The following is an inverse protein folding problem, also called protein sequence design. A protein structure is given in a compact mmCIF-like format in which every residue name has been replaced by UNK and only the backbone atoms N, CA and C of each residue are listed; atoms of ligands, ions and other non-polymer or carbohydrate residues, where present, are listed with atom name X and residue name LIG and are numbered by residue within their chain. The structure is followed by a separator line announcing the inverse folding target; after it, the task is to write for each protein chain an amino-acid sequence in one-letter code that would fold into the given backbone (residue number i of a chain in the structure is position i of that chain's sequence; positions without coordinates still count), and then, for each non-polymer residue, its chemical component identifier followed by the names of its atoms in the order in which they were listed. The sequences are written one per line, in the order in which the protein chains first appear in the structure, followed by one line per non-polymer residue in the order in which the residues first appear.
data_IF_322719615256
#
_entry.id   IF_322719615256
#
_cell.length_a   1.000
_cell.length_b   1.000
_cell.length_c   1.000
_cell.angle_alpha   90.00
_cell.angle_beta   90.00
_cell.angle_gamma   90.00
#
_symmetry.space_group_name_H-M   'P 1'
#
loop_
_entity.id
_entity.type
_entity.pdbx_description
1 polymer ?
#
# COMPACT_ATOMS: atom_id res chain seq x y z
N UNK A 1 -8.26 -6.43 5.03
CA UNK A 1 -6.65 -6.15 5.96
C UNK A 1 -6.73 -4.88 5.25
N UNK A 2 -6.35 -4.10 6.54
CA UNK A 2 -5.98 -2.57 6.43
C UNK A 2 -4.72 -1.94 5.62
N UNK A 3 -4.74 -1.64 4.25
CA UNK A 3 -3.46 -1.15 3.32
C UNK A 3 -3.90 0.28 2.79
N UNK A 4 -2.31 0.85 2.94
CA UNK A 4 -2.18 2.11 2.10
C UNK A 4 -2.46 2.31 0.84
N UNK A 5 -3.33 3.13 0.32
CA UNK A 5 -3.80 3.32 -0.97
C UNK A 5 -3.55 5.32 -1.34
N UNK A 6 -2.75 5.10 -2.75
CA UNK A 6 -2.55 6.66 -3.28
C UNK A 6 -4.06 7.13 -3.19
N UNK A 7 -4.34 8.59 -2.26
CA UNK A 7 -5.13 9.29 -2.60
C UNK A 7 -5.15 10.80 -3.31
N UNK A 8 -4.05 10.97 -4.06
CA UNK A 8 -4.03 11.92 -4.83
C UNK A 8 -2.80 12.79 -4.03
N UNK A 9 -2.65 14.07 -4.15
CA UNK A 9 -1.01 14.82 -3.94
C UNK A 9 -1.93 15.79 -2.94
N UNK A 10 -0.50 16.13 -2.25
CA UNK A 10 -0.55 16.82 -1.05
C UNK A 10 -0.03 17.96 -1.61
N UNK A 11 0.13 19.22 -1.06
CA UNK A 11 0.93 20.75 -1.27
C UNK A 11 1.52 20.90 0.23
N UNK A 12 2.71 21.53 0.37
CA UNK A 12 3.25 22.00 1.30
C UNK A 12 3.72 23.40 0.88
N UNK A 13 3.16 24.10 1.38
CA UNK A 13 3.43 25.55 0.95
C UNK A 13 4.97 26.00 2.76
N UNK A 14 6.02 26.38 1.61
CA UNK A 14 7.10 26.64 2.66
C UNK A 14 7.14 28.46 2.65
N UNK A 15 6.95 28.76 3.64
CA UNK A 15 7.16 30.72 3.91
C UNK A 15 7.80 31.08 2.77
N UNK A 16 7.12 32.65 2.48
CA UNK A 16 8.02 33.38 1.43
C UNK A 16 9.08 33.85 2.00
N UNK A 17 10.10 33.39 1.40
CA UNK A 17 11.87 34.22 0.92
C UNK A 17 11.66 35.22 0.06
N UNK A 18 11.25 36.09 -0.09
CA UNK A 18 11.73 36.91 -0.97
C UNK A 18 11.14 36.48 -2.43
N UNK A 19 10.00 36.58 -3.12
CA UNK A 19 9.47 36.31 -4.31
C UNK A 19 9.55 35.29 -5.06
N UNK A 20 9.57 33.81 -4.08
CA UNK A 20 9.62 32.82 -4.49
C UNK A 20 9.24 32.09 -3.44
N UNK A 21 7.14 31.11 -4.27
CA UNK A 21 6.87 30.59 -3.29
C UNK A 21 7.56 29.07 -3.54
N UNK A 22 8.38 28.13 -2.33
CA UNK A 22 8.79 26.47 -2.76
C UNK A 22 7.64 26.04 -2.68
N UNK A 23 6.78 25.22 -3.69
CA UNK A 23 5.93 24.11 -3.10
C UNK A 23 6.36 23.27 -3.31
N UNK A 24 6.60 22.11 -2.53
CA UNK A 24 6.79 20.60 -2.23
C UNK A 24 5.25 19.77 -2.17
N UNK A 25 5.57 18.86 -3.52
CA UNK A 25 4.37 18.39 -3.43
C UNK A 25 5.00 16.72 -2.83
N UNK A 26 3.79 16.22 -1.92
CA UNK A 26 3.93 14.49 -1.53
C UNK A 26 2.97 14.09 -2.11
N UNK A 27 3.16 12.38 -2.32
CA UNK A 27 1.80 11.59 -2.17
C UNK A 27 1.16 11.46 -1.46
N UNK A 28 -0.02 11.71 -1.47
CA UNK A 28 -0.93 11.66 -0.06
C UNK A 28 -1.25 10.30 -0.35
N UNK A 29 -1.11 9.46 0.40
CA UNK A 29 -2.37 7.89 0.69
C UNK A 29 -3.24 8.57 2.25
N UNK A 30 -4.56 6.92 1.69
CA UNK A 30 -4.94 6.89 2.73
C UNK A 30 -5.13 5.27 2.94
N UNK A 31 -5.98 4.52 4.03
CA UNK A 31 -5.71 3.76 4.74
C UNK A 31 -7.36 3.18 4.12
N UNK A 32 -7.46 1.83 3.97
CA UNK A 32 -8.72 0.99 3.23
C UNK A 32 -8.85 0.09 3.59
N UNK A 33 -9.87 -0.64 4.06
CA UNK A 33 -9.73 -2.23 4.63
C UNK A 33 -10.19 -2.47 3.31
N UNK A 34 -9.55 -3.78 2.75
CA UNK A 34 -10.12 -4.54 1.47
C UNK A 34 -9.67 -6.07 1.27
N UNK A 35 -9.78 -6.93 0.60
CA UNK A 35 -9.71 -8.21 0.29
C UNK A 35 -7.84 -7.88 -0.44
N UNK A 36 -7.00 -8.82 0.11
CA UNK A 36 -5.77 -9.24 -0.69
C UNK A 36 -5.14 -10.53 -1.25
N UNK A 37 -4.76 -10.21 -2.09
CA UNK A 37 -4.72 -11.88 -3.16
C UNK A 37 -3.50 -12.82 -3.10
N UNK A 38 -2.40 -11.58 -2.99
CA UNK A 38 -1.06 -12.02 -2.81
C UNK A 38 -0.45 -11.13 -0.91
N UNK A 39 0.54 -11.99 -0.17
CA UNK A 39 1.14 -11.36 0.65
C UNK A 39 2.46 -11.80 0.51
N UNK A 40 3.52 -10.90 0.52
CA UNK A 40 5.07 -11.16 0.39
C UNK A 40 5.88 -10.33 1.39
N UNK A 41 6.80 -10.84 1.91
CA UNK A 41 8.21 -10.04 2.32
C UNK A 41 8.56 -8.92 1.68
N UNK A 42 8.88 -7.80 2.56
CA UNK A 42 10.13 -6.97 1.88
C UNK A 42 11.33 -7.64 1.92
N UNK A 43 11.78 -8.46 1.23
CA UNK A 43 13.51 -8.54 1.21
C UNK A 43 14.26 -7.69 1.86
N UNK A 44 15.11 -8.22 3.16
CA UNK A 44 16.13 -7.66 3.68
C UNK A 44 16.27 -7.11 5.24
N UNK A 45 14.44 -7.20 5.62
CA UNK A 45 14.47 -7.02 7.04
C UNK A 45 14.37 -8.47 8.34
N UNK A 46 15.31 -8.31 9.11
CA UNK A 46 14.35 -8.99 10.06
C UNK A 46 13.50 -8.42 11.24
N UNK A 47 11.88 -8.68 11.02
CA UNK A 47 10.92 -8.51 11.47
C UNK A 47 10.28 -7.05 10.77
N UNK A 48 9.65 -7.68 9.21
CA UNK A 48 9.46 -6.46 8.77
C UNK A 48 8.34 -5.22 9.16
N UNK A 49 8.07 -4.40 9.18
CA UNK A 49 7.46 -3.47 9.61
C UNK A 49 6.06 -2.96 8.58
N UNK A 50 6.48 -3.47 7.02
CA UNK A 50 5.21 -3.46 6.24
C UNK A 50 5.61 -4.82 5.34
N UNK A 51 4.61 -5.13 4.62
CA UNK A 51 4.64 -6.46 3.57
C UNK A 51 4.26 -5.84 2.66
N UNK A 52 4.43 -6.48 1.47
CA UNK A 52 3.98 -6.26 -0.14
C UNK A 52 2.50 -6.91 0.13
N UNK A 53 1.95 -6.60 -0.38
CA UNK A 53 0.56 -7.01 -0.79
C UNK A 53 -0.19 -6.87 -2.04
N UNK A 54 -0.76 -7.54 -3.11
CA UNK A 54 -1.65 -7.14 -3.85
C UNK A 54 -3.28 -7.19 -3.29
N UNK A 55 -3.71 -6.14 -3.88
CA UNK A 55 -4.95 -5.99 -3.14
C UNK A 55 -6.27 -5.70 -4.56
N UNK A 56 -7.32 -6.16 -4.21
CA UNK A 56 -8.71 -5.55 -4.81
C UNK A 56 -8.79 -3.99 -4.23
N UNK A 57 -9.12 -2.96 -5.40
CA UNK A 57 -9.37 -1.73 -5.02
C UNK A 57 -10.38 -1.43 -5.74
N UNK A 58 -11.74 -1.21 -4.69
CA UNK A 58 -12.85 -0.62 -5.04
C UNK A 58 -12.82 0.61 -6.24
N UNK A 59 -13.64 0.61 -7.20
CA UNK A 59 -13.42 1.73 -8.43
C UNK A 59 -13.49 3.16 -7.62
N UNK A 60 -14.72 3.21 -6.60
CA UNK A 60 -15.04 4.55 -5.86
C UNK A 60 -13.55 4.86 -5.20
N UNK A 61 -12.76 4.14 -5.02
CA UNK A 61 -10.93 4.69 -4.39
C UNK A 61 -10.16 5.12 -5.55
N UNK A 62 -10.44 4.41 -6.41
CA UNK A 62 -9.12 4.94 -7.94
C UNK A 62 -9.03 6.13 -8.36
N UNK A 63 -9.65 6.96 -7.63
CA UNK A 63 -10.00 8.46 -7.94
C UNK A 63 -8.43 9.26 -7.67
N UNK A 64 -7.27 8.85 -6.42
CA UNK A 64 -6.44 9.33 -5.93
C UNK A 64 -4.90 8.63 -6.99
N UNK A 65 -5.35 7.95 -7.74
CA UNK A 65 -4.03 7.00 -8.46
C UNK A 65 -3.61 7.81 -9.85
N UNK A 66 -2.59 7.69 -9.95
CA UNK A 66 -1.60 8.40 -11.22
C UNK A 66 -1.59 7.90 -12.19
N UNK A 67 -2.36 8.58 -13.40
CA UNK A 67 -2.48 7.69 -14.63
C UNK A 67 -0.91 6.84 -14.83
N UNK A 68 -1.24 5.51 -15.55
CA UNK A 68 0.07 5.07 -15.96
C UNK A 68 0.75 4.13 -14.35
N UNK A 69 0.22 4.28 -13.42
CA UNK A 69 0.84 3.47 -12.22
C UNK A 69 1.36 1.94 -12.68
N UNK A 70 2.57 1.47 -12.90
CA UNK A 70 3.30 0.36 -12.77
C UNK A 70 3.04 -0.67 -11.94
N UNK A 71 1.92 -0.20 -10.37
CA UNK A 71 1.56 -0.73 -9.46
C UNK A 71 0.75 -1.20 -9.50
N UNK A 72 -0.32 -1.20 -10.61
CA UNK A 72 -1.59 -1.85 -11.21
C UNK A 72 -0.86 -3.10 -11.35
N UNK A 73 -1.45 -4.16 -10.95
CA UNK A 73 -0.78 -5.59 -11.48
C UNK A 73 -1.74 -6.41 -12.42
N UNK A 74 -2.86 -6.22 -12.33
CA UNK A 74 -4.18 -6.70 -12.80
C UNK A 74 -5.65 -5.23 -12.65
N UNK A 75 -6.81 -6.22 -13.56
CA UNK A 75 -7.59 -5.49 -13.60
C UNK A 75 -8.35 -5.08 -12.16
N UNK A 76 -8.35 -3.93 -11.80
CA UNK A 76 -8.98 -3.43 -9.83
C UNK A 76 -7.55 -4.34 -9.31
N UNK A 77 -6.35 -4.99 -9.85
CA UNK A 77 -5.96 -5.30 -8.39
C UNK A 77 -4.43 -4.51 -8.40
N UNK A 78 -4.25 -3.77 -6.91
CA UNK A 78 -3.17 -2.68 -7.07
C UNK A 78 -1.98 -3.23 -6.02
N UNK A 79 -1.05 -3.53 -6.00
CA UNK A 79 0.30 -3.73 -5.37
C UNK A 79 0.87 -2.55 -4.50
N UNK A 80 0.28 -2.64 -3.06
CA UNK A 80 1.25 -1.84 -2.01
C UNK A 80 1.98 -2.33 -0.60
N UNK A 81 1.68 -1.37 0.22
CA UNK A 81 1.96 -1.72 1.10
C UNK A 81 0.97 -2.10 2.56
N UNK A 82 0.87 -3.21 3.16
CA UNK A 82 0.34 -3.25 4.36
C UNK A 82 1.13 -3.28 5.45
N UNK A 83 1.28 -2.38 6.48
CA UNK A 83 1.56 -2.11 7.76
C UNK A 83 1.91 -3.51 8.66
N UNK A 84 2.62 -3.65 9.56
CA UNK A 84 2.42 -5.40 10.47
C UNK A 84 1.77 -4.59 11.40
N UNK A 85 2.00 -3.39 12.03
CA UNK A 85 1.20 -3.16 13.16
C UNK A 85 0.11 -3.05 13.44
N UNK A 86 -0.30 -2.48 12.20
CA UNK A 86 -2.07 -2.12 11.93
C UNK A 86 -2.75 -3.67 10.96
N UNK A 87 -2.20 -4.10 11.64
CA UNK A 87 -2.73 -5.62 10.55
C UNK A 87 -2.11 -7.16 11.53
N UNK A 88 -1.57 -6.76 12.89
CA UNK A 88 -0.88 -7.95 13.51
C UNK A 88 -1.81 -9.26 13.66
N UNK A 89 -2.79 -9.03 13.90
CA UNK A 89 -3.95 -10.64 13.96
C UNK A 89 -3.35 -10.95 12.54
N UNK A 90 -3.97 -10.35 11.21
CA UNK A 90 -4.03 -10.85 10.34
C UNK A 90 -3.22 -11.59 9.71
N UNK A 91 -2.11 -10.49 10.00
CA UNK A 91 -0.48 -10.86 9.39
C UNK A 91 0.51 -12.38 10.36
N UNK A 92 -0.02 -12.49 11.63
CA UNK A 92 0.17 -13.45 12.71
C UNK A 92 1.40 -14.66 12.01
N UNK A 93 -0.32 -15.07 11.54
CA UNK A 93 0.04 -16.69 10.83
C UNK A 93 1.32 -16.83 9.85
N UNK A 94 1.37 -15.57 9.35
CA UNK A 94 2.11 -15.34 7.49
C UNK A 94 3.55 -15.09 8.22
N UNK A 95 3.59 -14.41 9.29
CA UNK A 95 4.98 -13.92 10.15
C UNK A 95 5.56 -15.02 10.88
N UNK A 96 4.58 -16.06 11.36
CA UNK A 96 4.87 -17.32 12.48
C UNK A 96 5.41 -18.32 11.01
N UNK A 97 4.90 -18.16 10.27
CA UNK A 97 5.24 -19.42 9.08
C UNK A 97 6.72 -19.30 8.59
N UNK A 98 7.30 -17.95 8.83
CA UNK A 98 8.27 -17.92 7.93
C UNK A 98 8.78 -18.01 6.66
N UNK A 99 7.43 -18.30 5.84
CA UNK A 99 7.39 -18.08 4.29
C UNK A 99 8.04 -16.32 4.15
N UNK A 100 8.02 -16.51 2.96
CA UNK A 100 8.41 -15.19 2.04
C UNK A 100 7.32 -14.81 1.18
N UNK A 101 6.33 -15.66 1.35
CA UNK A 101 5.29 -15.22 0.39
C UNK A 101 4.15 -15.88 0.26
N UNK A 102 2.82 -16.09 0.28
CA UNK A 102 1.38 -15.83 0.63
C UNK A 102 0.79 -15.84 -0.87
N UNK A 103 0.32 -16.69 -1.41
CA UNK A 103 -1.01 -16.80 -2.76
C UNK A 103 -2.38 -16.80 -1.83
N UNK A 104 -3.02 -16.26 -1.55
CA UNK A 104 -4.26 -16.14 -1.03
C UNK A 104 -5.55 -16.49 -1.42
N UNK A 105 -5.63 -16.56 -2.91
CA UNK A 105 -6.46 -16.94 -3.93
C UNK A 105 -6.29 -18.14 -3.68
N UNK A 106 -5.21 -19.17 -3.45
CA UNK A 106 -5.15 -20.47 -3.74
C UNK A 106 -6.28 -21.76 -2.08
N UNK A 107 -6.85 -20.05 -1.39
CA UNK A 107 -7.04 -20.70 0.07
C UNK A 107 -8.57 -20.56 0.28
N UNK A 108 -9.55 -20.31 -1.39
CA UNK A 108 -10.53 -20.78 -1.18
C UNK A 108 -11.10 -21.86 -2.38
N UNK A 109 -10.36 -22.98 -2.25
CA UNK A 109 -11.04 -24.18 -3.11
C UNK A 109 -11.47 -24.92 -1.90
#
# INVERSE_FOLDING_TARGET
MLVDIPDGVGYFRHGRRIGRAVVTTYARTRKIETTVYRVALVNNEPGPKRVRVDVWVPEHHRGGFIPGDLSWVGDGIYRTFAYVDENRNTLAAFLASGDQEWDVREQEA
#
